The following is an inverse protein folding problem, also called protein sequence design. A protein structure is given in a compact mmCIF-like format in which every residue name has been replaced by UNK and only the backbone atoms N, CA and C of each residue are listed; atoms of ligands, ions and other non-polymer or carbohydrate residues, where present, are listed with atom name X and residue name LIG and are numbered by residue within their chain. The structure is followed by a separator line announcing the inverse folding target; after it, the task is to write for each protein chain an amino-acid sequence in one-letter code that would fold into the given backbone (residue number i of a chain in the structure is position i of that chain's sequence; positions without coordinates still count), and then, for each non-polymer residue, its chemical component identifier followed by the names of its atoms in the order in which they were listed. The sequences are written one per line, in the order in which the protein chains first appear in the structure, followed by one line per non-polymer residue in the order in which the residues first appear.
data_IF_228361137912
#
_entry.id   IF_228361137912
#
_cell.length_a   1.000
_cell.length_b   1.000
_cell.length_c   1.000
_cell.angle_alpha   90.00
_cell.angle_beta   90.00
_cell.angle_gamma   90.00
#
_symmetry.space_group_name_H-M   'P 1'
#
loop_
_entity.id
_entity.type
_entity.pdbx_description
1 polymer ?
#
# COMPACT_ATOMS: atom_id res chain seq x y z
N UNK A 1 26.45 9.74 -6.50
CA UNK A 1 24.96 8.71 -5.99
C UNK A 1 25.36 8.31 -4.75
N UNK A 2 24.42 9.17 -3.69
CA UNK A 2 24.39 8.60 -2.47
C UNK A 2 23.95 7.57 -1.78
N UNK A 3 24.18 7.06 -0.70
CA UNK A 3 23.93 5.42 -0.50
C UNK A 3 22.55 5.18 -0.95
N UNK A 4 21.42 5.80 -0.08
CA UNK A 4 20.28 5.68 -0.38
C UNK A 4 19.74 5.71 -2.40
N UNK A 5 20.26 6.41 -2.91
CA UNK A 5 20.05 6.46 -3.99
C UNK A 5 20.90 5.46 -4.78
N UNK A 6 21.11 4.14 -3.62
CA UNK A 6 22.23 3.39 -4.47
C UNK A 6 20.83 2.13 -4.29
N UNK A 7 20.11 2.33 -3.12
CA UNK A 7 19.26 1.06 -2.64
C UNK A 7 17.77 1.97 -4.12
N UNK A 8 17.36 2.77 -3.85
CA UNK A 8 16.32 3.39 -4.91
C UNK A 8 16.70 3.27 -6.50
N UNK A 9 17.48 3.20 -6.59
CA UNK A 9 17.94 2.69 -8.40
C UNK A 9 18.03 1.65 -7.91
N UNK A 10 18.49 0.90 -7.51
CA UNK A 10 18.65 -1.00 -7.75
C UNK A 10 17.37 -1.36 -7.21
N UNK A 11 16.42 -0.90 -5.98
CA UNK A 11 14.55 -0.74 -6.58
C UNK A 11 14.02 -1.18 -7.82
N UNK A 12 14.07 0.18 -8.89
CA UNK A 12 13.52 0.62 -9.84
C UNK A 12 14.12 -0.51 -10.78
N UNK A 13 15.45 -0.43 -10.64
CA UNK A 13 16.09 -1.88 -11.70
C UNK A 13 14.64 -3.24 -11.79
N UNK A 14 14.98 -3.37 -9.98
CA UNK A 14 13.90 -4.80 -9.61
C UNK A 14 12.69 -4.74 -10.34
N UNK A 15 12.25 -3.26 -9.96
CA UNK A 15 10.76 -3.04 -10.64
C UNK A 15 10.77 -3.58 -12.39
N UNK A 16 11.46 -3.16 -12.23
CA UNK A 16 11.61 -2.99 -14.35
C UNK A 16 11.87 -4.66 -14.38
N UNK A 17 12.35 -5.03 -14.17
CA UNK A 17 12.87 -6.68 -14.01
C UNK A 17 11.45 -7.30 -13.31
N UNK A 18 10.11 -6.86 -13.01
CA UNK A 18 9.17 -7.47 -12.63
C UNK A 18 9.89 -8.78 -11.43
N UNK A 19 10.72 -8.27 -10.05
CA UNK A 19 11.27 -8.36 -9.67
C UNK A 19 11.93 -10.19 -9.25
N UNK A 20 12.44 -10.11 -10.63
CA UNK A 20 13.43 -11.30 -10.66
C UNK A 20 14.53 -11.40 -9.73
N UNK A 21 14.84 -12.86 -9.20
CA UNK A 21 15.05 -13.09 -8.07
C UNK A 21 16.64 -13.14 -8.20
N UNK A 22 17.01 -13.16 -9.19
CA UNK A 22 18.86 -12.68 -9.29
C UNK A 22 18.99 -11.29 -8.33
N UNK A 23 18.05 -10.16 -7.89
CA UNK A 23 18.16 -8.98 -7.62
C UNK A 23 18.53 -9.40 -5.71
N UNK A 24 18.15 -10.79 -5.24
CA UNK A 24 18.08 -11.14 -4.05
C UNK A 24 19.32 -10.65 -3.54
N UNK A 25 20.27 -11.44 -5.10
CA UNK A 25 21.88 -11.57 -4.27
C UNK A 25 22.95 -9.89 -4.04
N UNK A 26 22.08 -9.15 -5.43
CA UNK A 26 22.66 -7.88 -5.76
C UNK A 26 21.95 -6.52 -4.23
N UNK A 27 20.82 -6.75 -3.81
CA UNK A 27 20.75 -6.46 -2.19
C UNK A 27 21.35 -7.13 -1.32
N UNK A 28 21.48 -8.15 -0.91
CA UNK A 28 22.26 -8.77 0.09
C UNK A 28 24.17 -8.26 -0.07
N UNK A 29 24.32 -7.88 -1.04
CA UNK A 29 25.63 -7.68 -1.17
C UNK A 29 25.88 -5.72 -0.85
N UNK A 30 24.52 -5.52 -1.39
CA UNK A 30 24.07 -4.16 -0.78
C UNK A 30 24.55 -3.74 0.58
N UNK A 31 23.37 -4.70 1.46
CA UNK A 31 23.53 -4.83 2.55
C UNK A 31 25.05 -5.00 3.48
N UNK A 32 25.34 -5.82 3.07
CA UNK A 32 26.64 -6.27 3.05
C UNK A 32 28.02 -4.74 3.08
N UNK A 33 27.69 -4.33 2.69
CA UNK A 33 28.29 -2.44 2.40
C UNK A 33 27.87 -1.85 3.40
N UNK A 34 26.46 -1.85 3.83
CA UNK A 34 26.15 -0.90 4.78
C UNK A 34 26.17 -1.53 6.48
N UNK A 35 27.32 -2.39 6.46
CA UNK A 35 27.43 -2.56 7.91
C UNK A 35 27.34 -2.18 8.94
N UNK A 36 26.92 -0.51 9.38
CA UNK A 36 27.06 0.35 10.45
C UNK A 36 25.82 1.20 10.10
N UNK A 37 25.12 1.14 9.04
CA UNK A 37 23.99 2.32 8.93
C UNK A 37 22.63 1.05 8.99
N UNK A 38 22.31 0.64 9.95
CA UNK A 38 20.69 -0.25 10.30
C UNK A 38 19.69 0.18 9.33
N UNK A 39 19.52 1.39 9.23
CA UNK A 39 17.88 1.46 8.70
C UNK A 39 18.51 1.54 6.87
N UNK A 40 19.64 1.72 5.93
CA UNK A 40 19.80 0.96 5.20
C UNK A 40 19.95 -0.49 4.87
N UNK A 41 20.04 -1.41 5.88
CA UNK A 41 19.85 -2.65 6.14
C UNK A 41 18.59 -3.21 6.06
N UNK A 42 17.87 -1.87 6.60
CA UNK A 42 16.50 -2.74 6.85
C UNK A 42 15.76 -2.34 5.11
N UNK A 43 16.04 -1.29 4.88
CA UNK A 43 15.35 -0.99 3.56
C UNK A 43 16.19 -2.14 2.33
N UNK A 44 17.27 -2.64 2.40
CA UNK A 44 17.69 -3.91 1.66
C UNK A 44 16.88 -4.99 2.09
N UNK A 45 16.60 -5.56 3.29
CA UNK A 45 15.97 -6.60 3.73
C UNK A 45 14.50 -6.23 3.26
N UNK A 46 13.80 -5.10 3.11
CA UNK A 46 12.85 -4.90 2.74
C UNK A 46 12.34 -4.79 1.27
N UNK A 47 12.99 -4.99 0.49
CA UNK A 47 13.59 -5.17 -0.58
C UNK A 47 13.45 -6.41 -1.59
N UNK A 48 14.48 -7.04 -0.63
CA UNK A 48 14.83 -9.10 -0.56
C UNK A 48 13.26 -9.64 -0.31
N UNK A 49 12.79 -9.00 0.77
CA UNK A 49 11.60 -9.49 1.17
C UNK A 49 10.60 -9.31 -0.10
N UNK A 50 9.98 -8.01 -0.32
CA UNK A 50 9.23 -7.66 -1.37
C UNK A 50 9.54 -8.51 -2.49
N UNK A 51 10.48 -8.77 -3.10
CA UNK A 51 11.61 -10.14 -4.09
C UNK A 51 10.82 -11.67 -4.04
N UNK A 52 10.95 -11.62 -2.71
CA UNK A 52 10.12 -13.52 -2.57
C UNK A 52 8.74 -13.37 -2.55
N UNK A 53 8.36 -12.19 -1.97
CA UNK A 53 6.64 -12.16 -1.63
C UNK A 53 6.44 -12.48 -3.57
N UNK A 54 6.50 -11.29 -4.66
CA UNK A 54 6.36 -10.81 -5.80
C UNK A 54 6.75 -12.82 -6.77
N UNK A 55 7.50 -13.88 -6.32
CA UNK A 55 8.05 -14.90 -6.78
C UNK A 55 7.00 -16.09 -5.82
N UNK A 56 6.02 -15.71 -4.77
CA UNK A 56 5.28 -16.70 -4.40
C UNK A 56 6.15 -17.13 -2.85
N UNK A 57 7.32 -16.95 -2.82
CA UNK A 57 7.79 -17.10 -1.52
C UNK A 57 7.31 -16.72 -0.45
N UNK A 58 6.29 -17.31 0.35
CA UNK A 58 5.46 -16.59 1.44
C UNK A 58 5.98 -16.99 2.44
N UNK A 59 6.77 -17.88 3.34
CA UNK A 59 7.32 -18.09 4.16
C UNK A 59 8.56 -17.16 4.06
N UNK A 60 9.86 -17.21 3.48
CA UNK A 60 10.47 -16.03 3.27
C UNK A 60 10.56 -14.73 3.64
N UNK A 61 9.36 -14.43 2.63
CA UNK A 61 9.05 -13.22 2.49
C UNK A 61 8.33 -12.49 4.26
N UNK A 62 7.75 -13.22 4.68
CA UNK A 62 7.11 -13.28 6.06
C UNK A 62 8.07 -13.50 7.51
N UNK A 63 8.91 -14.22 7.00
CA UNK A 63 9.99 -14.05 7.89
C UNK A 63 11.07 -12.68 8.50
N UNK A 64 11.14 -12.17 7.52
CA UNK A 64 11.67 -11.19 6.83
C UNK A 64 10.74 -9.93 7.19
N UNK A 65 9.44 -10.14 7.31
CA UNK A 65 8.58 -8.94 7.40
C UNK A 65 8.55 -8.62 8.69
N UNK A 66 8.05 -10.00 9.39
CA UNK A 66 7.82 -10.19 10.94
C UNK A 66 8.79 -9.70 11.57
N UNK A 67 10.64 -9.67 10.81
CA UNK A 67 11.46 -9.20 12.24
C UNK A 67 11.56 -7.29 11.71
N UNK A 68 10.91 -7.11 10.80
CA UNK A 68 10.91 -5.92 10.12
C UNK A 68 9.85 -5.01 11.15
N UNK A 69 9.02 -5.87 11.26
CA UNK A 69 7.50 -5.01 12.35
C UNK A 69 8.20 -5.05 13.29
N UNK A 70 8.98 -5.94 14.28
CA UNK A 70 9.78 -5.34 15.54
C UNK A 70 10.49 -4.36 15.47
N UNK A 71 10.79 -4.09 14.21
CA UNK A 71 11.94 -2.28 14.23
C UNK A 71 11.14 -1.24 13.79
N UNK A 72 9.69 -1.44 13.94
CA UNK A 72 9.62 -0.50 13.21
C UNK A 72 9.93 0.93 13.38
N UNK A 73 10.37 1.14 14.32
CA UNK A 73 11.02 2.82 14.78
C UNK A 73 12.47 2.91 13.96
N UNK A 74 12.88 1.65 13.00
CA UNK A 74 13.71 2.10 11.97
C UNK A 74 13.30 2.64 10.69
N UNK A 75 12.50 1.85 10.61
CA UNK A 75 11.71 1.71 8.65
C UNK A 75 10.49 3.08 9.22
N UNK A 76 10.58 3.96 7.45
CA UNK A 76 9.60 4.86 7.48
C UNK A 76 7.90 4.52 7.81
N UNK A 77 7.05 5.16 8.14
CA UNK A 77 5.72 4.93 8.64
C UNK A 77 5.28 4.04 7.24
N UNK A 78 5.45 4.45 6.14
CA UNK A 78 4.85 4.39 5.06
C UNK A 78 5.26 2.90 4.85
N UNK A 79 6.36 2.58 4.73
CA UNK A 79 7.19 1.15 4.25
C UNK A 79 6.86 0.24 5.92
N UNK A 80 6.23 0.86 7.21
CA UNK A 80 5.60 -0.47 8.23
C UNK A 80 4.28 -0.68 8.00
N UNK A 81 3.54 0.10 6.90
CA UNK A 81 2.47 0.17 6.28
C UNK A 81 2.41 -1.33 5.57
N UNK A 82 2.72 -0.62 4.67
CA UNK A 82 2.87 -1.90 3.51
C UNK A 82 3.48 -3.30 4.09
N UNK A 83 4.99 -3.12 4.53
CA UNK A 83 5.42 -4.48 5.59
C UNK A 83 4.15 -5.48 6.32
N UNK A 84 3.02 -4.29 7.31
CA UNK A 84 2.20 -4.87 8.07
C UNK A 84 0.77 -5.68 7.29
N UNK A 85 0.22 -5.33 5.99
CA UNK A 85 -0.23 -5.39 5.28
C UNK A 85 0.02 -6.62 4.39
N UNK A 86 1.39 -6.79 4.14
CA UNK A 86 1.67 -8.15 3.49
C UNK A 86 1.72 -9.00 4.06
N UNK A 87 2.55 -8.88 5.52
CA UNK A 87 2.14 -9.82 6.69
C UNK A 87 0.79 -10.42 7.06
N UNK A 88 0.00 -9.98 6.96
CA UNK A 88 -1.64 -10.28 6.72
C UNK A 88 -1.95 -10.68 5.94
N UNK A 89 -1.57 -10.75 4.69
CA UNK A 89 -1.37 -11.65 3.81
C UNK A 89 -1.24 -12.64 3.19
N UNK A 90 0.15 -13.17 3.45
CA UNK A 90 0.90 -14.05 3.90
C UNK A 90 0.12 -15.04 4.59
N UNK A 91 0.32 -14.06 6.24
CA UNK A 91 -0.57 -15.23 6.91
C UNK A 91 -1.42 -15.57 6.76
N UNK A 92 -2.96 -14.89 5.59
CA UNK A 92 -3.81 -15.20 5.68
C UNK A 92 -3.79 -16.56 4.85
N UNK A 93 -3.00 -16.40 3.88
CA UNK A 93 -2.28 -17.33 2.25
C UNK A 93 -1.90 -18.76 2.79
N UNK A 94 -1.00 -18.52 4.09
CA UNK A 94 -0.75 -19.10 4.83
C UNK A 94 -1.58 -20.52 5.44
N UNK A 95 -2.39 -20.08 5.66
CA UNK A 95 -4.10 -20.55 6.29
C UNK A 95 -3.59 -20.23 8.20
N UNK A 96 -2.62 -19.37 8.20
CA UNK A 96 -2.47 -18.85 9.68
C UNK A 96 -2.94 -17.89 10.10
N UNK A 97 -4.45 -17.71 9.85
CA UNK A 97 -5.21 -16.56 10.03
C UNK A 97 -5.57 -16.04 11.70
N UNK A 98 -5.47 -16.76 12.67
CA UNK A 98 -4.81 -16.27 14.13
C UNK A 98 -4.07 -15.21 14.10
N UNK A 99 -2.69 -15.94 13.52
CA UNK A 99 -1.14 -14.80 13.56
C UNK A 99 -1.79 -13.37 12.82
N UNK A 100 -2.61 -13.72 11.73
CA UNK A 100 -2.34 -12.27 10.88
C UNK A 100 -4.34 -11.44 11.70
N UNK A 101 -4.35 -12.25 12.53
CA UNK A 101 -5.39 -11.31 13.44
C UNK A 101 -4.63 -10.40 14.79
N UNK A 102 -3.96 -11.48 15.23
CA UNK A 102 -2.81 -10.74 15.92
C UNK A 102 -2.02 -9.34 15.69
N UNK A 103 -1.30 -9.84 14.11
CA UNK A 103 -0.89 -8.37 13.78
C UNK A 103 -1.40 -7.54 13.29
N UNK A 104 -2.55 -7.84 12.81
CA UNK A 104 -3.96 -6.60 12.65
C UNK A 104 -4.63 -6.23 14.14
N UNK A 105 -4.78 -6.75 14.83
CA UNK A 105 -5.18 -6.04 16.15
C UNK A 105 -4.35 -4.95 16.92
N UNK A 106 -2.48 -5.97 17.03
CA UNK A 106 -1.27 -4.94 17.52
C UNK A 106 -0.99 -3.81 16.77
N UNK A 107 -1.22 -3.83 15.52
CA UNK A 107 -0.47 -2.42 14.76
C UNK A 107 -1.59 -1.66 13.82
N UNK A 108 -2.83 -1.98 13.80
CA UNK A 108 -4.01 -0.99 13.45
C UNK A 108 -4.30 -0.63 14.08
N UNK A 109 -4.95 -0.77 15.83
CA UNK A 109 -4.85 -0.25 16.80
C UNK A 109 -4.19 1.27 17.22
N UNK A 110 -2.62 1.00 16.78
CA UNK A 110 -1.56 1.95 17.30
C UNK A 110 -1.85 3.02 16.22
N UNK A 111 -2.70 3.68 16.02
CA UNK A 111 -2.77 4.81 15.13
C UNK A 111 -1.53 4.91 14.30
N UNK A 112 -0.73 4.35 13.72
CA UNK A 112 0.27 4.76 13.02
C UNK A 112 -0.10 4.72 11.48
N UNK A 113 -1.31 3.77 11.12
CA UNK A 113 -1.82 4.18 9.72
C UNK A 113 -1.73 5.17 9.19
N UNK A 114 -1.15 6.05 8.84
CA UNK A 114 -1.63 7.39 8.19
C UNK A 114 -2.10 7.46 6.83
N UNK A 115 -1.97 6.19 6.06
CA UNK A 115 -2.64 6.17 4.57
C UNK A 115 -4.01 5.76 4.32
N UNK A 116 -5.19 6.29 3.84
CA UNK A 116 -6.25 5.95 4.52
C UNK A 116 -6.41 4.69 3.20
N UNK A 117 -5.80 4.27 1.87
CA UNK A 117 -5.93 3.00 1.39
C UNK A 117 -5.53 1.89 2.07
N UNK A 118 -4.75 2.16 3.27
CA UNK A 118 -4.08 0.89 4.41
C UNK A 118 -5.29 0.75 5.55
N UNK A 119 -6.04 1.77 6.02
CA UNK A 119 -6.84 1.81 6.66
C UNK A 119 -7.71 0.59 6.06
N UNK A 120 -8.53 1.31 5.02
CA UNK A 120 -9.78 0.67 4.71
C UNK A 120 -9.41 -0.68 3.68
N UNK A 121 -8.13 -1.02 3.33
CA UNK A 121 -7.89 -2.35 3.15
C UNK A 121 -7.90 -3.29 4.30
N UNK A 122 -6.87 -2.88 5.19
CA UNK A 122 -6.71 -3.60 6.58
C UNK A 122 -8.51 -3.90 7.19
N UNK A 123 -9.29 -3.01 7.23
CA UNK A 123 -10.89 -2.99 7.94
C UNK A 123 -11.22 -4.01 7.28
N UNK A 124 -11.00 -3.75 5.46
CA UNK A 124 -12.05 -4.27 4.80
C UNK A 124 -11.45 -6.20 5.31
N UNK A 125 -10.55 -6.30 4.78
CA UNK A 125 -9.72 -7.69 5.73
C UNK A 125 -10.36 -8.65 6.30
N UNK A 126 -10.03 -7.33 7.71
CA UNK A 126 -10.58 -7.83 9.16
C UNK A 126 -12.31 -8.49 9.09
N UNK A 127 -13.21 -7.73 8.45
CA UNK A 127 -14.72 -7.74 8.14
C UNK A 127 -14.68 -8.91 7.21
N UNK A 128 -14.18 -8.95 6.08
CA UNK A 128 -14.27 -10.39 5.05
C UNK A 128 -13.63 -11.80 6.03
N UNK A 129 -12.43 -11.56 6.67
CA UNK A 129 -12.28 -12.76 7.27
C UNK A 129 -12.90 -13.26 8.96
N UNK A 130 -13.69 -12.29 9.18
CA UNK A 130 -13.88 -12.55 10.70
C UNK A 130 -15.14 -12.41 11.03
N UNK A 131 -16.15 -11.49 9.57
CA UNK A 131 -17.23 -11.25 10.06
C UNK A 131 -17.69 -10.20 11.31
N UNK A 132 -16.64 -9.58 11.68
CA UNK A 132 -16.84 -8.84 13.44
C UNK A 132 -18.27 -8.25 13.55
N UNK A 133 -18.95 -8.40 14.76
CA UNK A 133 -20.27 -7.60 15.27
C UNK A 133 -19.68 -6.22 15.38
N UNK A 134 -20.78 -5.13 15.18
CA UNK A 134 -20.52 -4.13 15.33
C UNK A 134 -19.12 -3.66 17.09
N UNK A 135 -20.13 -4.23 18.03
CA UNK A 135 -19.43 -3.86 18.99
C UNK A 135 -17.19 -4.23 18.38
N UNK A 136 -17.25 -5.26 18.20
CA UNK A 136 -16.25 -5.41 17.85
C UNK A 136 -15.09 -4.40 16.90
N UNK A 137 -16.16 -3.44 15.96
CA UNK A 137 -15.73 -2.98 14.78
C UNK A 137 -15.59 -1.38 15.10
N UNK A 138 -16.23 -0.97 16.36
CA UNK A 138 -15.96 0.12 17.31
C UNK A 138 -14.94 0.67 17.93
N UNK A 139 -14.26 -0.23 18.48
CA UNK A 139 -13.12 0.48 18.60
C UNK A 139 -11.50 0.99 17.28
N UNK A 140 -12.84 1.11 15.77
CA UNK A 140 -11.84 0.92 14.75
C UNK A 140 -12.29 1.91 14.15
N UNK A 141 -13.61 2.18 14.58
CA UNK A 141 -14.45 3.60 14.24
C UNK A 141 -14.03 4.71 14.11
N UNK A 142 -12.91 5.28 14.38
CA UNK A 142 -11.91 6.47 14.63
C UNK A 142 -11.05 6.53 12.98
N UNK A 143 -10.69 5.08 13.09
CA UNK A 143 -9.47 5.13 11.81
C UNK A 143 -10.55 4.78 10.31
N UNK A 144 -11.79 4.12 10.42
CA UNK A 144 -12.51 3.99 9.19
C UNK A 144 -12.83 5.25 9.10
N UNK A 145 -13.62 6.06 9.97
CA UNK A 145 -14.04 7.75 9.96
C UNK A 145 -13.14 8.66 8.96
N UNK A 146 -11.88 8.55 9.34
CA UNK A 146 -11.14 9.30 9.00
C UNK A 146 -10.59 9.12 7.40
N UNK A 147 -10.76 7.34 7.24
CA UNK A 147 -10.46 7.13 5.92
C UNK A 147 -11.13 7.12 5.07
N UNK A 148 -12.49 7.34 5.43
CA UNK A 148 -13.51 7.84 5.05
C UNK A 148 -13.96 9.23 4.33
N UNK A 149 -13.14 10.04 5.34
CA UNK A 149 -13.59 11.53 5.12
C UNK A 149 -12.09 11.75 3.97
N UNK A 150 -10.78 11.05 4.51
CA UNK A 150 -10.03 11.46 2.88
C UNK A 150 -10.23 11.22 1.47
N UNK A 151 -11.48 10.21 1.38
CA UNK A 151 -11.47 9.29 0.51
C UNK A 151 -12.51 10.16 -0.41
N UNK A 152 -13.23 10.90 0.39
CA UNK A 152 -14.49 11.95 0.16
C UNK A 152 -15.89 10.67 0.07
N UNK A 153 -16.15 10.39 0.70
CA UNK A 153 -16.71 8.31 0.82
C UNK A 153 -18.04 9.19 1.74
N UNK A 154 -19.46 8.90 0.63
CA UNK A 154 -20.36 9.08 1.71
C UNK A 154 -21.15 7.92 1.66
N UNK A 155 -21.80 7.03 2.35
CA UNK A 155 -22.42 5.56 2.22
C UNK A 155 -23.64 5.85 2.72
N UNK A 156 -24.58 5.05 1.77
CA UNK A 156 -26.16 4.75 2.52
C UNK A 156 -26.64 3.82 3.59
N UNK A 157 -25.33 3.13 3.68
CA UNK A 157 -26.10 1.79 4.19
C UNK A 157 -25.31 1.93 6.09
N UNK A 158 -26.49 1.09 6.54
CA UNK A 158 -26.54 1.72 7.39
C UNK A 158 -25.76 0.57 8.64
N UNK A 159 -25.10 -0.25 8.50
CA UNK A 159 -23.75 -1.27 9.15
C UNK A 159 -22.89 -0.94 8.88
N UNK A 160 -21.84 -0.53 9.62
CA UNK A 160 -20.50 -0.33 9.85
C UNK A 160 -19.65 -1.01 8.71
N UNK A 161 -20.05 -2.69 8.94
CA UNK A 161 -19.11 -3.66 8.21
C UNK A 161 -19.48 -3.08 6.89
N UNK A 162 -20.60 -3.39 6.43
CA UNK A 162 -21.15 -2.85 4.95
C UNK A 162 -20.58 -1.72 4.17
N UNK A 163 -20.71 -0.30 5.04
CA UNK A 163 -19.83 0.57 4.75
C UNK A 163 -18.49 0.50 4.71
N UNK A 164 -18.11 -0.15 5.26
CA UNK A 164 -16.37 -0.51 5.43
C UNK A 164 -16.04 -1.11 3.92
N UNK A 165 -16.66 -2.20 3.91
CA UNK A 165 -16.75 -2.78 2.62
C UNK A 165 -16.52 -1.87 1.40
N UNK A 166 -18.03 -1.52 0.99
CA UNK A 166 -18.72 -0.31 -0.07
C UNK A 166 -17.30 0.94 -0.05
N UNK A 167 -16.75 1.06 0.78
CA UNK A 167 -15.49 2.25 0.69
C UNK A 167 -14.47 1.84 0.26
N UNK A 168 -14.22 0.42 0.70
CA UNK A 168 -12.57 -0.20 -0.02
C UNK A 168 -13.13 -0.91 -1.25
N UNK A 169 -13.92 -0.94 -1.52
CA UNK A 169 -14.23 -1.76 -2.84
C UNK A 169 -14.43 -0.13 -3.74
N UNK A 170 -14.91 0.86 -3.47
CA UNK A 170 -14.37 1.93 -4.58
C UNK A 170 -13.33 2.72 -4.64
N UNK A 171 -12.82 2.59 -3.46
CA UNK A 171 -11.08 2.73 -3.64
C UNK A 171 -10.04 1.89 -4.28
N UNK A 172 -10.66 0.80 -4.27
CA UNK A 172 -10.12 -0.38 -5.12
C UNK A 172 -10.17 -0.21 -6.33
N UNK A 173 -11.68 0.15 -6.77
CA UNK A 173 -11.97 0.80 -8.11
C UNK A 173 -11.32 1.84 -8.61
N UNK A 174 -11.58 2.80 -8.30
CA UNK A 174 -11.39 4.14 -8.69
C UNK A 174 -9.46 4.10 -8.27
N UNK A 175 -8.93 3.72 -8.17
CA UNK A 175 -7.55 3.35 -7.75
C UNK A 175 -6.81 2.77 -9.06
N UNK A 176 -7.70 1.84 -9.53
CA UNK A 176 -7.00 0.55 -10.93
C UNK A 176 -7.39 1.69 -11.90
N UNK A 177 -8.80 2.50 -11.72
CA UNK A 177 -9.35 3.29 -12.77
C UNK A 177 -8.08 4.59 -12.85
N UNK A 178 -7.90 5.08 -12.42
CA UNK A 178 -6.93 6.25 -11.90
C UNK A 178 -5.15 5.70 -12.55
N UNK A 179 -5.18 4.44 -12.46
CA UNK A 179 -3.63 3.62 -12.61
C UNK A 179 -4.05 3.64 -14.54
N UNK A 180 -5.19 3.56 -14.90
CA UNK A 180 -5.31 2.76 -16.11
C UNK A 180 -5.53 4.33 -17.01
N UNK A 181 -5.91 5.25 -16.16
CA UNK A 181 -5.48 6.68 -17.02
C UNK A 181 -4.19 7.25 -16.92
N UNK A 182 -2.91 6.67 -16.20
CA UNK A 182 -1.79 6.52 -16.40
C UNK A 182 -0.99 6.22 -16.92
N UNK A 183 -1.64 4.96 -17.21
CA UNK A 183 -0.71 4.52 -18.40
C UNK A 183 -1.13 4.78 -20.07
N UNK A 184 -2.59 5.31 -20.25
CA UNK A 184 -2.46 5.75 -21.19
C UNK A 184 -2.16 6.96 -21.69
N UNK A 185 -1.95 7.83 -20.42
CA UNK A 185 -0.93 8.89 -20.91
C UNK A 185 0.51 8.89 -21.61
N UNK A 186 0.77 7.86 -21.79
CA UNK A 186 2.07 7.24 -22.53
C UNK A 186 2.38 7.51 -23.28
N UNK A 187 3.29 7.75 -24.09
CA UNK A 187 3.25 8.04 -25.43
C UNK A 187 2.32 8.69 -26.48
N UNK A 188 1.35 10.01 -25.87
CA UNK A 188 0.23 10.88 -26.55
C UNK A 188 0.94 12.20 -25.77
N UNK A 189 0.06 12.94 -26.97
CA UNK A 189 0.49 14.35 -26.96
C UNK A 189 -0.25 14.91 -25.76
N UNK A 190 0.81 16.12 -25.61
CA UNK A 190 -0.12 16.82 -24.15
C UNK A 190 -2.02 17.28 -24.56
N UNK A 191 -2.16 17.59 -25.75
CA UNK A 191 -4.10 17.43 -25.84
C UNK A 191 -4.29 16.08 -25.31
N UNK A 192 -3.73 15.45 -26.03
CA UNK A 192 -4.50 14.20 -25.74
C UNK A 192 -4.41 13.76 -24.10
N UNK A 193 -3.08 13.99 -23.50
CA UNK A 193 -3.30 13.83 -22.65
C UNK A 193 -4.56 14.47 -21.09
N UNK A 194 -4.48 16.00 -21.72
CA UNK A 194 -5.32 16.83 -21.24
C UNK A 194 -7.03 16.04 -20.98
N UNK A 195 -7.38 15.51 -22.48
CA UNK A 195 -8.71 15.05 -23.10
C UNK A 195 -8.62 13.52 -21.51
N UNK A 196 -7.92 13.01 -21.94
CA UNK A 196 -7.72 11.63 -20.83
C UNK A 196 -8.28 12.04 -20.05
N UNK A 197 -7.67 12.85 -18.96
CA UNK A 197 -7.78 13.47 -17.34
C UNK A 197 -8.73 14.04 -17.54
N UNK A 198 -9.23 14.81 -18.00
CA UNK A 198 -10.82 15.44 -17.80
C UNK A 198 -11.50 14.21 -18.03
N UNK A 199 -11.52 13.55 -18.85
CA UNK A 199 -12.64 12.71 -19.19
C UNK A 199 -12.70 11.40 -17.80
N UNK A 200 -11.42 11.33 -16.80
CA UNK A 200 -11.46 11.32 -15.76
C UNK A 200 -12.47 11.77 -14.39
N UNK A 201 -12.17 12.76 -14.53
CA UNK A 201 -12.70 13.64 -13.72
C UNK A 201 -14.24 13.67 -13.97
N UNK A 202 -14.99 13.99 -15.39
CA UNK A 202 -15.84 13.95 -15.60
C UNK A 202 -17.03 12.80 -15.12
N UNK A 203 -16.02 11.50 -14.51
CA UNK A 203 -16.28 10.46 -14.23
C UNK A 203 -17.25 10.39 -12.72
N UNK A 204 -17.12 11.59 -11.93
CA UNK A 204 -17.19 12.49 -10.40
C UNK A 204 -16.33 11.46 -9.73
N UNK A 205 -15.11 11.34 -9.49
CA UNK A 205 -14.42 10.29 -8.88
C UNK A 205 -14.24 10.36 -7.18
N UNK A 206 -14.24 9.80 -6.29
CA UNK A 206 -14.02 10.33 -5.17
C UNK A 206 -12.75 11.38 -4.83
N UNK A 207 -13.14 12.40 -4.18
CA UNK A 207 -12.01 13.43 -3.91
C UNK A 207 -10.77 13.40 -4.02
N UNK A 208 -10.27 12.34 -2.88
CA UNK A 208 -8.96 12.28 -3.09
C UNK A 208 -8.48 12.00 -4.63
N UNK A 209 -8.84 11.09 -5.46
CA UNK A 209 -8.96 10.83 -6.79
C UNK A 209 -9.00 11.99 -7.96
N UNK A 210 -10.14 12.59 -7.77
CA UNK A 210 -10.27 13.77 -8.41
C UNK A 210 -9.04 14.96 -8.14
N UNK A 211 -8.91 15.14 -6.70
CA UNK A 211 -7.86 16.15 -6.56
C UNK A 211 -6.12 15.62 -7.53
N UNK A 212 -6.09 14.13 -7.19
CA UNK A 212 -4.45 14.01 -8.07
C UNK A 212 -4.68 14.33 -9.14
N UNK A 213 -6.05 13.49 -9.99
CA UNK A 213 -6.44 14.22 -11.24
C UNK A 213 -6.45 15.68 -11.79
N UNK A 214 -6.88 16.29 -11.18
CA UNK A 214 -6.76 17.73 -11.57
C UNK A 214 -5.32 18.57 -11.30
N UNK A 215 -4.75 18.44 -10.20
CA UNK A 215 -3.01 18.53 -10.03
C UNK A 215 -2.25 17.96 -11.46
N UNK A 216 -2.63 17.08 -11.77
CA UNK A 216 -2.36 16.28 -13.16
C UNK A 216 -2.62 17.31 -14.13
N UNK A 217 -3.92 17.32 -14.33
CA UNK A 217 -4.39 18.19 -15.23
C UNK A 217 -3.60 19.95 -15.30
N UNK A 218 -3.28 20.72 -14.29
CA UNK A 218 -2.47 21.41 -14.15
C UNK A 218 -1.59 21.59 -14.91
N UNK A 219 -0.63 20.75 -14.11
CA UNK A 219 0.70 20.49 -14.56
C UNK A 219 0.69 19.99 -16.11
N UNK A 220 0.06 20.06 -16.96
CA UNK A 220 0.01 19.67 -17.94
C UNK A 220 -0.72 20.82 -18.90
N UNK A 221 -1.64 21.28 -18.31
CA UNK A 221 -1.88 22.82 -18.95
C UNK A 221 -0.68 23.93 -18.91
N UNK A 222 -0.26 23.38 -18.39
CA UNK A 222 1.06 24.33 -17.74
C UNK A 222 2.62 24.41 -18.61
N UNK A 223 2.18 23.72 -19.56
CA UNK A 223 3.54 22.78 -20.74
C UNK A 223 3.00 23.00 -22.06
#
# INVERSE_FOLDING_TARGET
MNKKEKIESLFHETINNRFDMSFVDKFIKLKSIYTHDKRLQKECDLNIAMIYSNNGHLESALDIFLELIKERNIISPYHFEIITLYSINHLTQLGRLEGARNIFEENVHAKELTAFNFRLTMLAWFVENFNPSNAELLPFKGLFDNAKEDLGYLSKEPELKAQILEANNLQKITARNYGNVNISLRGKSTMEQIEIIKKFINTDPPLFFRELAEKLLFERESR
#
